data_IF_295938822449
#
_entry.id   IF_295938822449
#
_cell.length_a   1.000
_cell.length_b   1.000
_cell.length_c   1.000
_cell.angle_alpha   90.00
_cell.angle_beta   90.00
_cell.angle_gamma   90.00
#
_symmetry.space_group_name_H-M   'P 1'
#
loop_
_entity.id
_entity.type
_entity.pdbx_description
1 polymer ?
#
# COMPACT_ATOMS: atom_id res chain seq x y z
N UNK A 1 -1.69 11.89 4.10
CA UNK A 1 -1.24 10.33 5.50
C UNK A 1 -1.83 10.85 6.43
N UNK A 2 -1.60 11.83 7.09
CA UNK A 2 -2.33 11.97 8.47
C UNK A 2 -4.38 11.92 8.56
N UNK A 3 -4.68 12.38 7.89
CA UNK A 3 -6.45 12.28 7.49
C UNK A 3 -6.53 10.79 7.76
N UNK A 4 -6.23 9.57 6.75
CA UNK A 4 -6.40 8.63 6.46
C UNK A 4 -5.81 7.61 7.67
N UNK A 5 -5.30 7.77 8.49
CA UNK A 5 -4.78 7.37 10.04
C UNK A 5 -5.86 7.51 10.62
N UNK A 6 -6.57 9.17 10.64
CA UNK A 6 -7.47 9.46 11.58
C UNK A 6 -8.16 8.70 11.11
N UNK A 7 -9.07 8.40 10.03
CA UNK A 7 -10.59 8.24 9.64
C UNK A 7 -10.72 6.42 9.67
N UNK A 8 -9.05 5.96 9.30
CA UNK A 8 -9.26 4.27 9.76
C UNK A 8 -9.22 4.16 11.33
N UNK A 9 -8.46 4.88 12.17
CA UNK A 9 -8.74 4.59 13.23
C UNK A 9 -10.04 4.76 13.96
N UNK A 10 -11.05 5.81 13.42
CA UNK A 10 -12.43 5.99 14.05
C UNK A 10 -13.61 5.05 13.59
N UNK A 11 -13.05 4.71 11.99
CA UNK A 11 -13.88 3.35 11.74
C UNK A 11 -13.79 1.88 12.08
N UNK A 12 -12.02 1.25 12.10
CA UNK A 12 -12.30 0.07 12.32
C UNK A 12 -11.96 0.16 14.20
N UNK A 13 -12.35 1.12 14.78
CA UNK A 13 -12.81 0.40 16.01
C UNK A 13 -14.43 -0.06 16.33
N UNK A 14 -14.92 0.07 15.17
CA UNK A 14 -16.35 -0.34 15.01
C UNK A 14 -16.32 -2.35 14.37
N UNK A 15 -16.77 -3.33 14.96
CA UNK A 15 -16.67 -4.67 14.67
C UNK A 15 -17.63 -4.55 12.56
N UNK A 16 -16.99 -5.05 11.82
CA UNK A 16 -17.45 -4.78 10.62
C UNK A 16 -16.84 -3.92 9.76
N UNK A 17 -16.39 -2.98 10.09
CA UNK A 17 -15.91 -1.66 9.53
C UNK A 17 -14.25 -2.07 9.52
N UNK A 18 -14.30 -1.87 7.65
CA UNK A 18 -12.98 -1.59 7.00
C UNK A 18 -12.73 -0.42 6.56
N UNK A 19 -11.51 -0.15 6.40
CA UNK A 19 -10.58 1.12 5.75
C UNK A 19 -9.34 1.05 4.82
N UNK A 20 -9.42 1.54 3.45
CA UNK A 20 -8.52 1.28 2.44
C UNK A 20 -8.44 2.78 2.28
N UNK A 21 -6.80 2.83 2.13
CA UNK A 21 -6.36 4.07 0.92
C UNK A 21 -5.61 3.01 -0.15
N UNK A 22 -6.25 3.75 -1.32
CA UNK A 22 -5.86 2.98 -2.94
C UNK A 22 -5.40 4.48 -3.52
N UNK A 23 -4.19 4.04 -3.99
CA UNK A 23 -3.61 5.16 -4.80
C UNK A 23 -3.41 4.11 -6.37
N UNK A 24 -2.79 5.25 -7.43
CA UNK A 24 -2.50 4.88 -8.86
C UNK A 24 -1.32 5.48 -9.43
N UNK A 25 -0.22 5.27 -9.44
CA UNK A 25 1.12 6.08 -9.56
C UNK A 25 2.10 5.90 -10.73
N UNK A 26 1.61 6.78 -12.24
CA UNK A 26 2.36 5.81 -13.68
C UNK A 26 1.73 4.13 -13.57
N UNK A 27 2.58 3.36 -13.80
CA UNK A 27 2.47 1.83 -14.16
C UNK A 27 2.22 0.79 -12.92
N UNK A 28 2.01 1.87 -11.39
CA UNK A 28 2.28 1.29 -10.04
C UNK A 28 0.68 1.84 -9.65
N UNK A 29 0.60 0.75 -9.06
CA UNK A 29 -0.34 0.93 -8.33
C UNK A 29 -0.10 0.20 -6.60
N UNK A 30 -1.01 0.92 -5.23
CA UNK A 30 -0.95 0.35 -3.77
C UNK A 30 -2.30 0.72 -3.29
N UNK A 31 -2.43 -0.32 -2.26
CA UNK A 31 -3.57 0.06 -1.55
C UNK A 31 -2.77 -0.52 -0.21
N UNK A 32 -3.50 0.39 0.82
CA UNK A 32 -3.17 -0.45 2.57
C UNK A 32 -5.05 -0.51 2.80
N UNK A 33 -4.92 -1.69 3.77
CA UNK A 33 -5.90 -2.11 4.05
C UNK A 33 -6.13 -2.06 5.85
N UNK A 34 -7.00 -1.74 6.28
CA UNK A 34 -7.29 -1.84 7.78
C UNK A 34 -8.25 -2.42 7.99
N UNK A 35 -8.40 -3.62 8.61
CA UNK A 35 -9.84 -4.23 8.76
C UNK A 35 -10.42 -4.05 9.86
N UNK A 36 -9.49 -3.96 11.16
CA UNK A 36 -9.82 -3.72 12.53
C UNK A 36 -9.33 -4.76 13.09
N UNK A 37 -8.78 -4.74 14.42
CA UNK A 37 -8.80 -5.93 14.96
C UNK A 37 -9.36 -6.90 15.57
N UNK A 38 -10.75 -6.89 15.26
CA UNK A 38 -11.45 -8.02 15.69
C UNK A 38 -12.56 -8.27 14.64
N UNK A 39 -11.63 -8.47 13.11
CA UNK A 39 -12.42 -8.72 11.95
C UNK A 39 -12.04 -9.81 12.23
N UNK A 40 -13.07 -10.89 11.51
CA UNK A 40 -13.23 -12.17 11.13
C UNK A 40 -13.66 -12.63 9.82
N UNK A 41 -13.27 -13.57 9.19
CA UNK A 41 -13.71 -13.97 8.27
C UNK A 41 -13.70 -15.51 8.09
N UNK A 42 -14.77 -15.78 7.26
CA UNK A 42 -14.93 -17.65 6.74
C UNK A 42 -13.88 -18.13 5.62
N UNK A 43 -12.78 -19.14 6.06
CA UNK A 43 -12.32 -19.98 5.15
C UNK A 43 -12.94 -20.61 3.73
N UNK A 44 -12.72 -20.44 2.48
CA UNK A 44 -13.54 -21.19 1.83
C UNK A 44 -12.34 -22.75 1.28
N UNK A 45 -13.46 -23.64 1.87
CA UNK A 45 -12.77 -25.17 1.78
C UNK A 45 -13.05 -25.48 0.66
N UNK A 46 -13.04 -25.66 -0.67
CA UNK A 46 -13.49 -26.32 -1.52
C UNK A 46 -15.01 -25.37 -2.02
N UNK A 47 -16.37 -25.71 -1.91
CA UNK A 47 -17.66 -25.15 -1.98
C UNK A 47 -18.20 -25.00 -0.51
N UNK A 48 -17.27 -25.37 0.75
CA UNK A 48 -18.08 -25.17 1.70
C UNK A 48 -17.17 -23.66 2.47
N UNK A 49 -18.15 -22.95 3.35
CA UNK A 49 -16.82 -22.18 4.37
C UNK A 49 -17.05 -22.78 5.08
N UNK A 50 -15.69 -22.60 6.15
CA UNK A 50 -15.35 -22.84 7.65
C UNK A 50 -15.72 -22.25 8.50
N UNK A 51 -15.23 -22.83 9.73
CA UNK A 51 -15.52 -21.16 10.85
C UNK A 51 -14.94 -20.11 10.78
N UNK A 52 -15.64 -19.23 11.67
CA UNK A 52 -15.67 -17.99 11.91
C UNK A 52 -13.99 -17.85 12.35
N UNK A 53 -12.74 -17.00 11.75
CA UNK A 53 -11.48 -17.07 11.71
C UNK A 53 -10.80 -15.83 12.12
N UNK A 54 -9.76 -15.32 12.79
CA UNK A 54 -9.50 -14.10 13.28
C UNK A 54 -8.46 -14.32 12.18
N UNK A 55 -8.62 -12.65 11.93
CA UNK A 55 -7.39 -11.88 10.80
C UNK A 55 -5.89 -12.50 11.70
N UNK A 56 -5.28 -13.16 10.80
CA UNK A 56 -3.72 -13.31 11.63
C UNK A 56 -2.78 -12.26 11.66
N UNK A 57 -1.68 -12.09 11.81
CA UNK A 57 -0.86 -11.02 11.77
C UNK A 57 -1.37 -9.71 11.36
N UNK A 58 -2.44 -9.05 12.09
CA UNK A 58 -2.82 -7.95 11.68
C UNK A 58 -2.27 -6.67 12.49
N UNK A 59 -1.98 -5.43 11.28
CA UNK A 59 -1.40 -4.42 11.65
C UNK A 59 -1.98 -3.27 11.07
N UNK A 60 -2.70 -2.28 12.26
CA UNK A 60 -3.32 -1.80 12.06
C UNK A 60 -2.70 0.08 11.09
N UNK A 61 -3.10 0.73 10.37
CA UNK A 61 -2.53 1.44 9.28
C UNK A 61 -1.82 2.23 10.33
N UNK A 62 -2.28 2.46 11.30
CA UNK A 62 -1.23 3.90 12.11
C UNK A 62 0.21 3.13 12.23
N UNK A 63 0.61 1.76 12.31
CA UNK A 63 1.14 0.97 12.73
C UNK A 63 2.05 0.87 11.45
N UNK A 64 1.53 0.36 10.31
CA UNK A 64 2.49 -0.20 9.00
C UNK A 64 2.60 0.98 8.16
N UNK A 65 2.06 2.48 8.46
CA UNK A 65 3.17 3.55 7.79
C UNK A 65 4.41 3.73 8.76
N UNK A 66 4.58 3.62 9.82
CA UNK A 66 5.29 3.76 10.75
C UNK A 66 6.53 2.52 10.16
N UNK A 67 6.16 1.38 9.93
CA UNK A 67 7.47 0.37 9.74
C UNK A 67 8.63 0.90 8.97
N UNK A 68 9.84 1.13 9.31
CA UNK A 68 10.73 1.38 8.66
C UNK A 68 10.67 0.69 7.39
N UNK A 69 11.36 1.14 5.50
CA UNK A 69 10.90 0.04 4.86
C UNK A 69 12.51 -0.51 5.08
N UNK A 70 13.71 -0.88 5.62
CA UNK A 70 14.76 -1.84 5.59
C UNK A 70 13.95 -3.33 6.26
N UNK A 71 12.93 -3.18 7.41
CA UNK A 71 12.64 -3.54 8.35
C UNK A 71 11.16 -4.20 8.14
N UNK A 72 10.47 -3.93 6.50
CA UNK A 72 9.22 -4.45 6.41
C UNK A 72 9.74 -5.33 4.95
N UNK A 73 9.88 -6.55 5.47
CA UNK A 73 10.73 -7.85 4.86
C UNK A 73 10.13 -8.88 5.20
N UNK A 74 9.88 -10.08 4.57
CA UNK A 74 9.39 -11.20 5.31
C UNK A 74 10.22 -12.48 4.64
N UNK A 75 9.65 -13.64 4.63
CA UNK A 75 10.50 -14.88 3.95
C UNK A 75 10.91 -14.96 2.74
N UNK A 76 10.00 -14.40 2.01
CA UNK A 76 9.98 -14.21 0.37
C UNK A 76 10.58 -13.19 0.06
N UNK A 77 10.54 -11.39 0.71
CA UNK A 77 11.12 -10.45 0.22
C UNK A 77 11.97 -10.30 1.05
N UNK A 78 13.10 -10.41 1.03
CA UNK A 78 14.44 -10.10 1.71
C UNK A 78 15.24 -8.34 1.42
N UNK A 79 14.44 -7.80 0.19
CA UNK A 79 14.04 -6.16 0.95
C UNK A 79 12.62 -5.83 0.28
N UNK A 80 12.24 -4.49 0.78
CA UNK A 80 10.39 -4.13 0.50
C UNK A 80 10.52 -4.33 -0.76
N UNK A 81 9.17 -4.59 -1.47
CA UNK A 81 9.12 -4.52 -3.02
C UNK A 81 9.14 -2.81 -3.30
N UNK A 82 9.91 -2.82 -4.90
CA UNK A 82 9.95 -1.44 -5.31
C UNK A 82 8.59 -0.55 -4.98
N UNK A 83 7.66 -1.37 -5.41
CA UNK A 83 5.90 -0.52 -5.41
C UNK A 83 6.05 0.14 -4.43
N UNK A 84 6.10 -1.00 -3.16
CA UNK A 84 5.54 -0.14 -1.81
C UNK A 84 7.01 0.57 -1.21
N UNK A 85 8.04 0.20 -1.49
CA UNK A 85 9.39 1.53 -1.56
C UNK A 85 8.54 3.22 -2.04
N UNK A 86 8.17 3.06 -3.34
CA UNK A 86 7.69 3.94 -4.56
C UNK A 86 6.40 4.80 -3.73
N UNK A 87 5.49 4.37 -3.68
CA UNK A 87 4.71 4.48 -2.79
C UNK A 87 4.98 5.13 -1.23
N UNK A 88 5.68 4.57 -0.66
CA UNK A 88 5.90 5.37 0.50
C UNK A 88 6.86 6.65 0.22
N UNK A 89 7.72 6.87 -1.00
CA UNK A 89 8.59 8.08 -1.11
C UNK A 89 7.07 9.38 -1.67
N UNK A 90 6.54 8.46 -2.22
CA UNK A 90 5.15 9.70 -2.74
C UNK A 90 4.70 10.25 -1.45
N UNK A 91 4.42 9.23 -0.16
CA UNK A 91 3.16 9.74 0.61
C UNK A 91 4.38 10.59 1.64
N UNK A 92 5.41 10.32 1.86
CA UNK A 92 6.70 11.34 2.75
C UNK A 92 6.78 12.27 1.68
N UNK A 93 6.80 12.73 0.70
CA UNK A 93 7.13 13.87 -0.24
C UNK A 93 6.19 14.24 -0.06
N UNK A 94 4.71 14.37 -0.13
CA UNK A 94 3.11 14.73 -0.05
C UNK A 94 3.29 15.16 1.96
N UNK A 95 3.66 14.57 2.35
CA UNK A 95 3.83 15.20 3.70
C UNK A 95 4.26 16.12 4.20
N UNK A 96 5.96 16.66 3.58
CA UNK A 96 6.72 17.27 3.04
C UNK A 96 6.60 18.13 2.89
N UNK A 97 6.25 18.19 1.43
CA UNK A 97 5.93 19.76 0.32
C UNK A 97 4.51 20.37 0.04
N UNK A 98 3.33 19.21 1.01
CA UNK A 98 1.61 19.51 1.17
C UNK A 98 1.01 19.45 -0.51
N UNK A 99 2.48 19.04 -1.60
CA UNK A 99 1.69 18.54 -2.69
C UNK A 99 2.29 17.54 -3.19
N UNK A 100 1.69 16.72 -4.21
CA UNK A 100 1.84 15.60 -4.90
C UNK A 100 2.62 15.79 -6.13
N UNK A 101 3.67 14.92 -6.07
CA UNK A 101 4.72 14.47 -6.90
C UNK A 101 4.01 14.44 -8.55
N UNK A 102 4.92 15.19 -9.34
CA UNK A 102 3.52 15.51 -10.62
C UNK A 102 2.46 16.65 -11.06
N UNK A 103 2.35 16.90 -9.72
CA UNK A 103 1.85 18.18 -9.56
C UNK A 103 1.70 19.74 -9.37
N UNK A 104 3.57 19.05 -9.30
CA UNK A 104 4.23 20.19 -9.10
C UNK A 104 4.72 21.19 -10.52
N UNK A 105 5.60 22.77 -10.12
CA UNK A 105 6.08 23.33 -11.45
C UNK A 105 6.99 22.70 -11.76
N UNK A 106 7.05 23.33 -13.36
CA UNK A 106 8.19 22.11 -13.96
C UNK A 106 9.60 22.12 -13.40
N UNK A 107 10.27 23.52 -12.23
CA UNK A 107 10.92 23.32 -12.03
C UNK A 107 11.37 22.70 -10.82
N UNK A 108 10.14 21.72 -10.35
CA UNK A 108 10.60 21.02 -8.71
C UNK A 108 11.32 19.56 -9.07
N UNK A 109 11.36 18.72 -10.18
CA UNK A 109 11.41 17.73 -10.02
C UNK A 109 12.97 16.86 -9.49
N UNK A 110 14.09 18.38 -9.87
CA UNK A 110 15.43 18.13 -9.31
C UNK A 110 15.30 18.03 -7.63
N UNK A 111 14.28 19.19 -6.84
CA UNK A 111 13.80 18.77 -5.50
C UNK A 111 13.74 18.06 -5.12
N UNK A 112 12.32 17.43 -5.99
CA UNK A 112 12.01 16.05 -5.72
C UNK A 112 12.98 15.40 -5.23
N UNK A 113 13.56 14.63 -6.68
CA UNK A 113 14.83 13.53 -6.64
C UNK A 113 15.37 14.25 -5.29
N UNK A 114 16.01 14.66 -5.59
CA UNK A 114 16.77 15.49 -4.13
C UNK A 114 16.34 15.19 -2.34
N UNK A 115 14.72 15.16 -2.22
CA UNK A 115 13.71 14.82 -0.97
C UNK A 115 13.79 13.28 -0.96
N UNK A 116 13.30 12.20 -2.30
CA UNK A 116 13.12 11.25 -2.24
C UNK A 116 14.65 10.65 -2.00
N UNK A 117 15.93 10.98 -2.30
CA UNK A 117 17.05 9.96 -2.61
C UNK A 117 17.73 10.30 -0.53
N UNK A 118 16.80 11.19 -0.30
CA UNK A 118 17.08 11.49 1.37
C UNK A 118 16.60 10.64 2.15
N UNK A 119 15.20 10.75 1.54
CA UNK A 119 14.25 9.40 2.58
C UNK A 119 14.54 8.02 2.26
N UNK A 120 14.85 7.65 0.93
CA UNK A 120 15.51 6.43 0.73
C UNK A 120 17.18 6.49 1.54
N UNK A 121 18.04 7.37 1.82
CA UNK A 121 18.84 7.09 2.04
C UNK A 121 19.01 6.33 4.11
N UNK A 122 17.74 7.47 4.71
CA UNK A 122 17.44 7.63 6.13
C UNK A 122 16.66 5.89 6.23
N UNK A 123 15.91 5.62 5.44
CA UNK A 123 15.13 4.25 5.21
C UNK A 123 16.15 2.67 5.22
N UNK A 124 17.23 3.21 4.91
CA UNK A 124 18.65 2.33 4.15
C UNK A 124 17.91 1.12 3.26
N UNK A 125 17.18 2.09 2.31
CA UNK A 125 16.84 1.10 0.71
C UNK A 125 17.42 2.52 -0.32
N UNK A 126 16.93 1.32 -1.35
CA UNK A 126 17.52 2.14 -2.65
C UNK A 126 16.53 1.67 -3.81
N UNK A 127 16.26 2.55 -4.89
CA UNK A 127 15.82 2.16 -5.85
C UNK A 127 16.81 2.17 -7.09
N UNK A 128 16.75 1.48 -8.50
CA UNK A 128 17.29 1.72 -9.02
C UNK A 128 17.09 3.29 -10.19
N UNK A 129 18.41 3.74 -10.53
CA UNK A 129 18.24 5.24 -11.26
C UNK A 129 16.77 5.18 -12.41
N UNK A 130 16.57 4.04 -13.15
CA UNK A 130 15.27 4.00 -13.89
C UNK A 130 14.00 4.21 -12.80
N UNK A 131 14.16 3.25 -11.94
CA UNK A 131 12.97 3.11 -10.69
C UNK A 131 12.89 4.87 -10.45
N UNK A 132 13.66 5.56 -10.08
CA UNK A 132 13.67 6.78 -9.36
C UNK A 132 13.34 7.64 -10.47
N UNK A 133 13.97 7.17 -12.07
CA UNK A 133 13.55 8.51 -12.79
C UNK A 133 11.77 8.21 -13.22
N UNK A 134 11.36 7.17 -12.68
CA UNK A 134 10.04 6.67 -13.59
C UNK A 134 9.49 7.08 -12.52
N UNK A 135 9.61 7.45 -11.26
CA UNK A 135 8.90 7.89 -10.10
C UNK A 135 8.59 9.20 -10.05
N UNK A 136 9.45 10.13 -10.41
CA UNK A 136 10.16 11.15 -10.39
C UNK A 136 9.38 11.97 -12.11
N UNK A 137 9.61 11.06 -12.70
CA UNK A 137 8.27 11.74 -14.18
C UNK A 137 6.77 11.36 -14.26
N UNK A 138 6.53 10.25 -13.47
CA UNK A 138 5.07 10.18 -13.37
C UNK A 138 4.75 10.30 -12.22
N UNK A 139 5.49 10.59 -11.56
CA UNK A 139 4.95 11.17 -9.93
C UNK A 139 3.32 10.12 -9.95
N UNK A 140 2.22 11.16 -9.57
CA UNK A 140 0.85 10.64 -9.33
C UNK A 140 -0.16 10.37 -10.87
N UNK A 141 0.58 10.30 -11.53
CA UNK A 141 0.11 10.10 -12.95
C UNK A 141 -1.13 8.85 -13.30
N UNK A 142 -2.14 8.72 -13.10
CA UNK A 142 -3.31 8.07 -13.20
C UNK A 142 -3.16 7.31 -14.45
N UNK A 143 -2.75 6.25 -14.93
CA UNK A 143 -2.81 5.40 -16.03
C UNK A 143 -4.12 4.26 -16.10
N UNK A 144 -5.09 4.87 -16.83
CA UNK A 144 -5.99 3.84 -16.87
C UNK A 144 -6.54 2.65 -16.96
N UNK A 145 -5.74 1.65 -17.28
CA UNK A 145 -5.27 0.28 -17.32
C UNK A 145 -5.11 0.20 -16.00
N UNK A 146 -4.30 1.09 -15.33
CA UNK A 146 -3.59 0.58 -13.76
C UNK A 146 -5.11 0.88 -12.82
N UNK A 147 -5.29 2.12 -13.01
CA UNK A 147 -6.30 2.26 -12.13
C UNK A 147 -7.93 0.94 -12.52
N UNK A 148 -8.25 -0.03 -13.50
CA UNK A 148 -8.72 -1.10 -13.52
C UNK A 148 -8.56 -1.81 -13.04
N UNK A 149 -6.77 -2.57 -13.15
CA UNK A 149 -6.71 -3.70 -12.68
C UNK A 149 -6.82 -3.64 -11.00
N UNK A 150 -6.07 -2.35 -10.54
CA UNK A 150 -6.03 -2.22 -9.47
C UNK A 150 -7.35 -2.02 -8.26
N UNK A 151 -8.19 -1.28 -9.10
CA UNK A 151 -9.88 -1.17 -8.50
C UNK A 151 -10.65 -2.60 -8.76
N UNK A 152 -10.44 -3.40 -9.64
CA UNK A 152 -11.26 -4.96 -9.87
C UNK A 152 -10.43 -5.19 -8.96
N UNK A 153 -9.06 -5.72 -8.44
CA UNK A 153 -9.02 -6.23 -7.29
C UNK A 153 -9.47 -5.83 -5.82
N UNK A 154 -9.21 -4.52 -5.78
CA UNK A 154 -9.97 -3.90 -4.35
C UNK A 154 -11.59 -4.15 -4.34
N UNK A 155 -12.10 -4.58 -5.57
CA UNK A 155 -13.75 -4.74 -5.78
C UNK A 155 -13.97 -5.87 -5.32
N UNK A 156 -12.80 -6.76 -5.45
CA UNK A 156 -13.22 -8.13 -5.03
C UNK A 156 -12.73 -8.14 -3.58
N UNK A 157 -11.82 -7.70 -3.10
CA UNK A 157 -11.49 -7.60 -1.33
C UNK A 157 -12.71 -6.82 -0.82
N UNK A 158 -13.80 -5.75 -1.11
CA UNK A 158 -14.83 -5.44 -0.78
C UNK A 158 -15.74 -6.02 -0.52
N UNK A 159 -15.82 -7.15 -1.54
CA UNK A 159 -16.73 -8.19 -1.51
C UNK A 159 -16.39 -9.35 -0.66
N UNK A 160 -15.17 -9.67 -0.35
CA UNK A 160 -15.05 -10.37 0.92
C UNK A 160 -15.33 -10.19 1.87
N UNK A 161 -15.04 -9.05 2.28
CA UNK A 161 -15.40 -8.02 3.57
C UNK A 161 -16.50 -8.19 3.68
N UNK A 162 -17.58 -7.47 3.20
CA UNK A 162 -18.84 -7.62 3.26
C UNK A 162 -19.61 -9.04 3.29
N UNK A 163 -19.00 -9.91 2.82
CA UNK A 163 -20.14 -11.15 2.81
C UNK A 163 -19.26 -12.38 3.73
N UNK A 164 -17.70 -11.24 4.58
CA UNK A 164 -16.96 -12.72 5.48
C UNK A 164 -16.34 -13.44 4.60
N UNK A 165 -16.86 -14.03 3.70
CA UNK A 165 -16.40 -15.49 2.80
C UNK A 165 -14.68 -14.97 2.37
N UNK A 166 -14.06 -16.11 2.40
CA UNK A 166 -12.64 -16.31 1.99
C UNK A 166 -11.94 -15.49 2.71
N UNK A 167 -10.46 -15.74 2.32
CA UNK A 167 -9.35 -14.95 3.11
C UNK A 167 -9.20 -13.59 2.64
N UNK A 168 -9.76 -12.32 3.34
CA UNK A 168 -9.44 -11.03 2.46
C UNK A 168 -7.62 -10.79 2.57
N UNK A 169 -7.20 -9.78 1.65
CA UNK A 169 -6.04 -9.13 1.48
C UNK A 169 -5.55 -9.08 3.03
N UNK A 170 -4.13 -8.97 3.75
CA UNK A 170 -3.49 -8.37 4.49
C UNK A 170 -2.22 -8.15 4.33
N UNK A 171 -1.58 -6.83 4.73
CA UNK A 171 -2.27 -5.63 4.56
C UNK A 171 -2.14 -4.42 3.63
N UNK A 172 -1.50 -5.09 2.57
CA UNK A 172 -1.49 -4.19 1.27
C UNK A 172 -1.78 -4.81 0.32
N UNK A 173 -1.74 -4.25 -0.48
CA UNK A 173 -2.02 -4.70 -2.47
C UNK A 173 -0.85 -3.43 -3.03
N UNK A 174 -0.06 -4.47 -4.00
CA UNK A 174 1.23 -3.80 -4.36
C UNK A 174 0.74 -4.11 -5.82
N UNK A 175 0.32 -3.40 -6.76
CA UNK A 175 0.55 -3.82 -8.51
C UNK A 175 1.73 -3.02 -9.57
N UNK A 176 2.48 -3.90 -9.69
CA UNK A 176 3.36 -3.43 -10.59
C UNK A 176 3.35 -3.85 -12.26
N UNK A 177 2.67 -2.80 -12.90
CA UNK A 177 2.52 -2.81 -14.36
C UNK A 177 3.34 -3.11 -15.73
N UNK A 178 4.78 -3.16 -15.08
CA UNK A 178 5.99 -3.41 -16.20
C UNK A 178 6.08 -5.22 -15.99
N UNK A 179 5.44 -5.70 -14.86
CA UNK A 179 5.24 -7.24 -14.99
C UNK A 179 4.31 -7.87 -14.86
N UNK A 180 3.39 -7.11 -14.99
CA UNK A 180 1.72 -7.27 -14.93
C UNK A 180 1.19 -8.44 -13.69
N UNK A 181 2.06 -8.11 -12.67
CA UNK A 181 1.57 -8.62 -11.07
C UNK A 181 1.48 -7.71 -10.19
N UNK A 182 -0.11 -8.00 -9.32
CA UNK A 182 -0.71 -7.61 -8.26
C UNK A 182 -0.34 -9.06 -7.19
N UNK A 183 0.13 -8.62 -5.75
CA UNK A 183 0.21 -9.45 -5.14
C UNK A 183 0.23 -8.90 -3.34
N UNK A 184 -0.43 -9.47 -2.49
CA UNK A 184 -0.39 -8.98 -1.30
C UNK A 184 1.15 -8.74 -0.48
N UNK A 185 1.37 -7.56 0.13
CA UNK A 185 2.30 -7.53 0.95
C UNK A 185 2.25 -6.99 2.42
N UNK A 186 2.36 -8.27 3.55
CA UNK A 186 2.35 -7.97 4.54
C UNK A 186 3.22 -7.51 5.06
N UNK A 187 3.32 -5.87 5.37
CA UNK A 187 3.68 -4.47 6.10
C UNK A 187 4.03 -4.83 7.30
N UNK A 188 4.77 -5.34 8.12
CA UNK A 188 5.04 -5.63 9.24
C UNK A 188 6.76 -5.66 9.59
N UNK A 189 6.79 -4.99 10.57
CA UNK A 189 8.57 -4.85 11.13
C UNK A 189 8.76 -6.55 11.19
N UNK A 190 10.21 -7.20 10.38
CA UNK A 190 10.95 -8.16 10.94
C UNK A 190 11.15 -7.84 12.39
N UNK A 191 10.79 -8.94 13.63
CA UNK A 191 11.37 -9.22 14.73
C UNK A 191 13.10 -9.30 14.88
#
# INVERSE_FOLDING_TARGET
MADAIRLSQLVTQQQGHAFYVADCFGLRGAAMIDLGKDYQYRPEIGKKLGDPTPLKDYVPLSEMVQVPLHRAVNRFHKQPPSTWIMYRCLLEYQQQSQVWLGNDPTDMAAAAKSSIQKFLKEQQVSLSDEQLEDLIMAGMAQVAPVCAVLGGVIGNEVIKIITGKGEPANNSLLLDGDTCKVWTFLVKAKE
#
